data_IF_859225015045
#
_entry.id   IF_859225015045
#
_cell.length_a   1.000
_cell.length_b   1.000
_cell.length_c   1.000
_cell.angle_alpha   90.00
_cell.angle_beta   90.00
_cell.angle_gamma   90.00
#
_symmetry.space_group_name_H-M   'P 1'
#
loop_
_entity.id
_entity.type
_entity.pdbx_description
1 polymer ?
#
# COMPACT_ATOMS: atom_id res chain seq x y z
N UNK A 1 -49.14 -53.43 21.47
CA UNK A 1 -47.61 -53.47 21.17
C UNK A 1 -48.12 -54.11 19.17
N UNK A 2 -47.19 -54.23 18.60
CA UNK A 2 -45.76 -53.20 18.21
C UNK A 2 -46.53 -51.70 16.99
N UNK A 3 -45.61 -50.54 17.30
CA UNK A 3 -44.20 -50.97 16.69
C UNK A 3 -43.77 -49.52 16.96
N UNK A 4 -42.20 -49.67 17.02
CA UNK A 4 -41.26 -48.75 17.07
C UNK A 4 -40.38 -48.30 16.18
N UNK A 5 -39.94 -46.93 16.27
CA UNK A 5 -38.64 -46.78 15.73
C UNK A 5 -38.01 -46.69 14.17
N UNK A 6 -37.98 -45.88 12.64
CA UNK A 6 -36.51 -45.20 13.32
C UNK A 6 -36.76 -43.29 12.52
N UNK A 7 -35.88 -43.12 12.91
CA UNK A 7 -35.01 -42.04 12.56
C UNK A 7 -35.29 -41.32 11.09
N UNK A 8 -36.10 -40.15 11.01
CA UNK A 8 -35.72 -39.16 9.66
C UNK A 8 -35.35 -37.62 10.01
N UNK A 9 -34.10 -37.73 10.50
CA UNK A 9 -33.22 -36.26 10.86
C UNK A 9 -33.95 -35.19 10.08
N UNK A 10 -34.10 -34.03 11.06
CA UNK A 10 -34.38 -32.82 9.98
C UNK A 10 -33.04 -32.47 8.84
N UNK A 11 -33.19 -32.52 7.67
CA UNK A 11 -32.71 -31.90 6.61
C UNK A 11 -32.88 -30.52 6.63
N UNK A 12 -32.47 -29.59 7.49
CA UNK A 12 -31.92 -28.37 7.55
C UNK A 12 -31.08 -27.94 5.76
N UNK A 13 -32.19 -27.21 4.86
CA UNK A 13 -31.27 -26.89 3.83
C UNK A 13 -30.41 -25.93 3.85
N UNK A 14 -29.33 -26.13 3.32
CA UNK A 14 -27.61 -25.83 3.07
C UNK A 14 -28.35 -24.03 2.00
N UNK A 15 -28.46 -23.08 2.86
CA UNK A 15 -28.80 -21.66 2.00
C UNK A 15 -26.98 -21.92 2.14
N UNK A 16 -26.42 -21.32 0.85
CA UNK A 16 -25.07 -20.33 0.91
C UNK A 16 -25.63 -19.10 1.31
N UNK A 17 -25.32 -19.05 2.28
CA UNK A 17 -25.29 -17.38 2.92
C UNK A 17 -23.70 -17.05 1.98
N UNK A 18 -23.92 -16.56 1.25
CA UNK A 18 -22.79 -15.62 0.30
C UNK A 18 -22.35 -14.72 1.35
N UNK A 19 -21.69 -15.24 2.48
CA UNK A 19 -20.63 -13.83 3.23
C UNK A 19 -19.90 -14.00 1.91
N UNK A 20 -20.03 -12.62 1.52
CA UNK A 20 -18.80 -11.82 0.47
C UNK A 20 -17.62 -11.79 1.02
N UNK A 21 -16.61 -11.88 0.22
CA UNK A 21 -14.89 -11.62 0.79
C UNK A 21 -15.12 -9.89 0.70
N UNK A 22 -16.65 -9.26 0.97
CA UNK A 22 -16.23 -7.63 1.25
C UNK A 22 -16.14 -7.73 2.70
N UNK A 23 -16.61 -8.49 3.43
CA UNK A 23 -16.70 -8.49 5.18
C UNK A 23 -15.13 -8.59 5.83
N UNK A 24 -14.94 -9.56 5.08
CA UNK A 24 -13.98 -9.79 5.67
C UNK A 24 -12.38 -9.01 5.12
N UNK A 25 -12.44 -8.55 3.84
CA UNK A 25 -11.86 -7.42 3.22
C UNK A 25 -11.95 -6.11 4.84
N UNK A 26 -13.13 -6.40 4.80
CA UNK A 26 -13.66 -4.89 5.66
C UNK A 26 -12.97 -4.62 7.24
N UNK A 27 -13.36 -6.16 7.68
CA UNK A 27 -12.16 -6.42 8.94
C UNK A 27 -10.61 -6.08 9.11
N UNK A 28 -10.17 -6.34 7.62
CA UNK A 28 -8.69 -5.87 7.43
C UNK A 28 -8.19 -4.30 7.78
N UNK A 29 -9.36 -4.03 7.98
CA UNK A 29 -9.20 -2.12 8.02
C UNK A 29 -8.93 -1.88 9.20
N UNK A 30 -9.35 -2.83 10.36
CA UNK A 30 -9.60 -1.85 11.48
C UNK A 30 -8.43 -2.89 12.78
N UNK A 31 -7.27 -3.28 12.43
CA UNK A 31 -6.32 -3.86 13.64
C UNK A 31 -5.82 -2.91 13.68
N UNK A 32 -5.99 -2.34 15.16
CA UNK A 32 -4.90 -1.12 15.50
C UNK A 32 -3.86 -2.14 16.18
N UNK A 33 -2.67 -1.81 16.19
CA UNK A 33 -1.52 -2.39 16.67
C UNK A 33 -0.68 -1.92 17.35
N UNK A 34 -0.84 -1.86 18.56
CA UNK A 34 -0.08 -1.53 19.99
C UNK A 34 0.19 -2.95 20.49
N UNK A 35 1.56 -3.39 20.62
CA UNK A 35 1.57 -4.18 22.03
C UNK A 35 1.45 -4.22 23.44
N UNK A 36 2.18 -4.57 24.24
CA UNK A 36 2.71 -6.19 24.20
C UNK A 36 1.65 -6.94 25.23
N UNK A 37 1.28 -8.27 24.55
CA UNK A 37 0.31 -9.27 24.92
C UNK A 37 0.88 -10.90 23.75
N UNK A 38 1.94 -10.98 23.33
CA UNK A 38 1.86 -11.61 22.43
C UNK A 38 1.71 -13.42 22.22
N UNK A 39 1.69 -13.54 24.01
CA UNK A 39 1.36 -14.70 24.44
C UNK A 39 -0.33 -15.37 24.29
N UNK A 40 -1.04 -14.40 24.27
CA UNK A 40 -2.42 -14.91 23.96
C UNK A 40 -3.05 -14.85 22.27
N UNK A 41 -2.22 -13.40 21.60
CA UNK A 41 -2.22 -14.08 20.28
C UNK A 41 -1.74 -14.74 19.45
N UNK A 42 -1.15 -15.28 19.95
CA UNK A 42 -0.62 -16.82 19.17
C UNK A 42 -1.43 -17.90 18.91
N UNK A 43 -2.13 -17.94 20.33
CA UNK A 43 -3.27 -19.10 20.05
C UNK A 43 -4.24 -18.95 19.18
N UNK A 44 -4.45 -17.32 18.73
CA UNK A 44 -5.99 -17.29 17.69
C UNK A 44 -5.29 -17.39 16.46
N UNK A 45 -4.02 -17.04 16.37
CA UNK A 45 -3.28 -17.28 14.99
C UNK A 45 -2.84 -18.49 14.32
N UNK A 46 -3.06 -19.26 15.18
CA UNK A 46 -2.50 -20.49 14.90
C UNK A 46 -4.12 -21.31 14.34
N UNK A 47 -5.06 -21.12 15.00
CA UNK A 47 -6.38 -21.26 14.59
C UNK A 47 -6.82 -20.80 13.58
N UNK A 48 -6.54 -19.98 13.07
CA UNK A 48 -6.55 -18.98 11.48
C UNK A 48 -5.73 -19.75 10.80
N UNK A 49 -4.52 -20.38 10.50
CA UNK A 49 -3.66 -21.24 10.25
C UNK A 49 -3.86 -21.88 9.35
N UNK A 50 -5.00 -22.37 10.51
CA UNK A 50 -5.29 -24.38 10.88
C UNK A 50 -6.83 -23.86 9.65
N UNK A 51 -7.41 -23.27 9.49
CA UNK A 51 -8.72 -23.05 8.54
C UNK A 51 -8.22 -22.29 7.44
N UNK A 52 -7.32 -21.15 7.10
CA UNK A 52 -6.97 -20.44 5.79
C UNK A 52 -6.12 -22.05 5.13
N UNK A 53 -5.36 -22.97 6.06
CA UNK A 53 -4.80 -24.24 5.34
C UNK A 53 -5.67 -25.18 4.96
N UNK A 54 -6.88 -25.21 5.42
CA UNK A 54 -7.76 -25.94 5.11
C UNK A 54 -8.50 -25.74 4.09
N UNK A 55 -9.23 -24.67 3.94
CA UNK A 55 -9.61 -24.64 3.09
C UNK A 55 -8.62 -24.33 1.47
N UNK A 56 -7.43 -24.00 1.49
CA UNK A 56 -6.24 -24.08 0.34
C UNK A 56 -6.14 -25.59 0.24
N UNK A 57 -6.45 -26.25 1.26
CA UNK A 57 -6.21 -27.58 1.51
C UNK A 57 -7.00 -28.09 1.05
N UNK A 58 -8.43 -28.33 1.09
CA UNK A 58 -9.56 -29.12 0.83
C UNK A 58 -9.59 -28.18 -0.85
N UNK A 59 -9.62 -26.76 -1.01
CA UNK A 59 -9.45 -26.28 -2.64
C UNK A 59 -8.68 -27.20 -3.33
N UNK A 60 -7.19 -27.18 -2.96
CA UNK A 60 -6.40 -28.71 -3.69
C UNK A 60 -6.15 -30.39 -3.97
N UNK A 61 -7.58 -30.67 -2.53
CA UNK A 61 -7.54 -31.81 -2.55
C UNK A 61 -9.15 -32.28 -3.35
N UNK A 62 -9.34 -31.29 -3.35
CA UNK A 62 -10.99 -31.55 -4.48
C UNK A 62 -11.14 -31.26 -5.99
N UNK A 63 -9.60 -31.01 -6.59
CA UNK A 63 -9.81 -31.92 -7.93
C UNK A 63 -10.26 -30.50 -9.00
N UNK A 64 -10.58 -29.80 -9.24
CA UNK A 64 -11.39 -29.00 -9.93
C UNK A 64 -10.30 -27.89 -11.10
N UNK A 65 -8.84 -28.35 -11.05
CA UNK A 65 -8.08 -27.60 -11.70
C UNK A 65 -6.77 -28.16 -12.38
N UNK A 66 -7.23 -29.76 -11.71
CA UNK A 66 -5.83 -30.21 -12.23
C UNK A 66 -5.86 -30.74 -13.61
N UNK A 67 -6.05 -29.84 -14.75
CA UNK A 67 -5.91 -30.27 -16.09
C UNK A 67 -4.32 -31.09 -15.99
N UNK A 68 -4.69 -32.28 -16.78
CA UNK A 68 -2.88 -32.92 -16.97
C UNK A 68 -1.97 -32.57 -18.15
N UNK A 69 -2.80 -31.60 -18.81
CA UNK A 69 -1.76 -31.15 -19.96
C UNK A 69 -2.31 -29.73 -20.15
N UNK A 70 -1.16 -29.05 -19.28
CA UNK A 70 -0.85 -27.47 -19.60
C UNK A 70 -0.27 -26.82 -18.70
N UNK A 71 1.08 -26.08 -18.59
CA UNK A 71 1.57 -24.68 -17.92
C UNK A 71 0.24 -24.07 -17.54
N UNK A 72 0.01 -23.99 -15.92
CA UNK A 72 -0.83 -23.20 -15.36
C UNK A 72 -0.77 -21.54 -16.42
N UNK A 73 -2.10 -20.94 -16.05
CA UNK A 73 -2.32 -19.93 -17.18
C UNK A 73 -1.31 -18.42 -16.73
N UNK A 74 -0.76 -18.78 -15.27
CA UNK A 74 0.08 -17.62 -14.44
C UNK A 74 1.66 -18.34 -15.20
N UNK A 75 1.86 -19.31 -15.16
CA UNK A 75 3.16 -19.76 -15.99
C UNK A 75 3.11 -19.30 -17.16
N UNK A 76 1.75 -20.07 -18.10
CA UNK A 76 1.75 -19.16 -19.61
C UNK A 76 2.09 -17.80 -20.05
N UNK A 77 1.20 -16.81 -19.11
CA UNK A 77 1.33 -15.77 -19.05
C UNK A 77 2.94 -15.11 -18.79
N UNK A 78 3.47 -15.66 -17.95
CA UNK A 78 4.60 -15.45 -18.01
C UNK A 78 5.82 -15.71 -19.12
N UNK A 79 5.59 -16.84 -19.62
CA UNK A 79 6.20 -16.74 -21.20
C UNK A 79 5.88 -15.86 -21.80
N UNK A 80 4.85 -15.62 -21.89
CA UNK A 80 4.53 -14.77 -23.13
C UNK A 80 4.96 -13.29 -23.36
N UNK A 81 5.08 -12.42 -21.49
CA UNK A 81 6.02 -11.44 -21.27
C UNK A 81 7.07 -11.87 -21.49
N UNK A 82 7.97 -12.88 -20.66
CA UNK A 82 9.43 -13.22 -21.50
C UNK A 82 9.56 -13.38 -23.30
N UNK A 83 9.05 -14.01 -23.62
CA UNK A 83 8.99 -14.37 -25.13
C UNK A 83 9.17 -12.83 -25.77
N UNK A 84 8.32 -11.88 -25.60
CA UNK A 84 7.94 -10.57 -25.76
C UNK A 84 9.18 -9.90 -25.43
N UNK A 85 9.50 -9.36 -24.32
CA UNK A 85 10.85 -9.43 -23.75
C UNK A 85 11.97 -9.56 -24.31
N UNK A 86 12.21 -10.50 -25.63
CA UNK A 86 13.00 -10.96 -26.12
C UNK A 86 13.70 -9.76 -27.69
N UNK A 87 12.14 -9.66 -28.21
CA UNK A 87 11.94 -8.91 -29.24
C UNK A 87 11.82 -7.26 -28.85
N UNK A 88 11.75 -7.52 -27.48
CA UNK A 88 11.70 -5.55 -27.62
C UNK A 88 12.56 -4.87 -27.52
N UNK A 89 12.77 -3.79 -28.26
CA UNK A 89 13.75 -3.01 -28.19
C UNK A 89 13.92 -1.80 -26.91
N UNK A 90 14.96 -1.54 -26.59
CA UNK A 90 15.01 -0.98 -25.17
C UNK A 90 14.21 0.18 -25.05
N UNK A 91 13.83 1.14 -25.92
CA UNK A 91 13.44 2.26 -26.33
C UNK A 91 11.56 2.14 -26.32
N UNK A 92 11.16 0.82 -27.07
CA UNK A 92 10.02 0.46 -27.00
C UNK A 92 9.62 0.19 -25.58
N UNK A 93 10.56 -0.63 -25.05
CA UNK A 93 10.25 -1.04 -23.73
C UNK A 93 10.33 0.18 -22.47
N UNK A 94 11.05 1.06 -22.67
CA UNK A 94 11.21 2.34 -21.97
C UNK A 94 9.51 3.30 -22.10
N UNK A 95 9.27 3.52 -23.21
CA UNK A 95 8.06 3.91 -23.78
C UNK A 95 6.36 3.41 -23.12
N UNK A 96 6.62 1.85 -23.70
CA UNK A 96 5.37 1.06 -22.54
C UNK A 96 5.13 1.40 -20.85
N UNK A 97 6.85 1.28 -20.60
CA UNK A 97 6.63 1.34 -19.23
C UNK A 97 5.71 2.58 -19.03
N UNK A 98 6.28 3.94 -19.37
CA UNK A 98 6.19 5.06 -19.20
C UNK A 98 4.36 5.39 -19.55
N UNK A 99 4.11 4.92 -20.28
CA UNK A 99 2.66 4.94 -20.84
C UNK A 99 1.77 4.24 -19.74
N UNK A 100 1.84 3.10 -19.27
CA UNK A 100 1.63 2.09 -18.46
C UNK A 100 1.51 2.65 -17.44
N UNK A 101 2.95 3.55 -16.48
CA UNK A 101 2.37 4.25 -14.94
C UNK A 101 1.96 5.56 -15.39
N UNK A 102 1.90 6.11 -16.27
CA UNK A 102 0.41 7.58 -16.81
C UNK A 102 -0.46 6.97 -16.73
N UNK A 103 -0.97 5.89 -16.77
CA UNK A 103 -2.74 5.13 -16.51
C UNK A 103 -3.03 4.86 -15.28
N UNK A 104 -1.54 5.00 -13.92
CA UNK A 104 -1.74 3.88 -12.33
C UNK A 104 -1.76 5.69 -12.35
N UNK A 105 -1.66 6.94 -12.55
CA UNK A 105 -1.71 8.55 -11.92
C UNK A 105 -2.85 9.01 -11.88
N UNK A 106 -2.96 9.92 -11.14
CA UNK A 106 -4.28 10.98 -10.65
C UNK A 106 -3.84 12.18 -11.05
N UNK A 107 -5.02 13.05 -11.87
CA UNK A 107 -4.74 14.56 -11.87
C UNK A 107 -4.09 15.47 -10.84
N UNK A 108 -4.20 14.76 -10.04
CA UNK A 108 -3.45 15.98 -8.44
C UNK A 108 -2.14 15.70 -8.22
N UNK A 109 -1.90 14.35 -8.60
CA UNK A 109 -0.82 13.41 -8.48
C UNK A 109 0.40 14.15 -9.92
N UNK A 110 0.09 13.92 -10.97
CA UNK A 110 0.44 14.63 -12.47
C UNK A 110 0.62 16.29 -11.84
N UNK A 111 -0.43 16.93 -11.35
CA UNK A 111 0.33 18.38 -10.40
C UNK A 111 1.60 18.20 -9.51
N UNK A 112 1.33 17.21 -8.74
CA UNK A 112 2.92 17.11 -7.81
C UNK A 112 4.28 16.94 -8.54
N UNK A 113 3.78 16.15 -9.80
CA UNK A 113 5.19 15.88 -10.20
C UNK A 113 5.79 17.17 -11.47
N UNK A 114 5.01 17.36 -12.10
CA UNK A 114 4.65 18.99 -12.49
C UNK A 114 5.23 20.21 -11.59
N UNK A 115 5.13 20.21 -10.31
CA UNK A 115 5.81 21.27 -9.22
C UNK A 115 6.85 20.74 -9.22
N UNK A 116 7.46 19.49 -9.59
CA UNK A 116 8.61 18.59 -9.04
C UNK A 116 9.58 18.83 -10.35
N UNK A 117 9.24 19.11 -11.58
CA UNK A 117 9.80 18.52 -12.80
C UNK A 117 11.32 19.38 -12.90
N UNK A 118 11.35 20.93 -12.79
CA UNK A 118 12.38 21.53 -12.74
C UNK A 118 13.20 21.68 -11.44
N UNK A 119 13.49 20.23 -11.02
CA UNK A 119 14.16 20.38 -10.28
C UNK A 119 14.13 20.61 -8.91
N UNK A 120 13.31 21.25 -8.34
CA UNK A 120 12.47 21.92 -7.29
C UNK A 120 12.37 20.67 -6.38
N UNK A 121 12.77 20.90 -4.93
CA UNK A 121 12.78 20.01 -3.59
C UNK A 121 11.70 20.49 -3.31
N UNK A 122 11.04 19.94 -2.37
CA UNK A 122 10.09 20.28 -0.85
C UNK A 122 10.68 20.06 0.32
N UNK A 123 9.87 20.64 1.42
CA UNK A 123 10.33 20.23 2.50
C UNK A 123 9.12 18.90 2.92
N UNK A 124 9.83 17.62 3.29
CA UNK A 124 8.61 16.54 3.93
C UNK A 124 9.30 16.28 5.45
N UNK A 125 8.40 15.69 6.07
CA UNK A 125 8.44 15.23 7.49
C UNK A 125 7.53 13.79 7.60
N UNK A 126 8.24 13.19 8.22
CA UNK A 126 7.27 12.23 9.20
C UNK A 126 7.23 12.63 10.87
N UNK A 127 6.58 12.23 11.41
CA UNK A 127 6.16 12.21 12.73
C UNK A 127 6.30 10.64 13.07
N UNK A 128 7.28 10.19 13.99
CA UNK A 128 7.92 9.29 14.56
C UNK A 128 7.22 9.06 16.15
N UNK A 129 7.26 7.58 16.72
CA UNK A 129 6.95 7.90 18.23
C UNK A 129 8.72 7.97 18.67
N UNK A 130 9.04 7.86 20.28
CA UNK A 130 10.14 7.59 20.95
C UNK A 130 10.13 6.17 21.55
N UNK A 131 11.53 5.13 20.94
CA UNK A 131 11.27 3.88 21.14
C UNK A 131 11.86 3.85 22.60
N UNK A 132 11.24 3.51 23.97
CA UNK A 132 11.86 3.65 25.36
C UNK A 132 13.51 2.74 25.12
N UNK A 133 13.75 2.03 23.71
CA UNK A 133 15.05 1.32 24.51
C UNK A 133 15.97 1.29 22.76
N UNK A 134 15.75 3.02 22.31
CA UNK A 134 16.84 2.92 21.87
C UNK A 134 16.75 2.63 20.25
N UNK A 135 15.79 1.87 20.10
CA UNK A 135 15.14 1.66 18.79
C UNK A 135 14.59 2.93 18.14
N UNK A 136 14.52 2.66 16.61
CA UNK A 136 13.56 3.69 15.51
C UNK A 136 11.98 3.30 15.84
N UNK A 137 11.39 4.03 16.71
CA UNK A 137 9.74 4.15 16.86
C UNK A 137 8.82 4.30 15.31
N UNK A 138 7.79 3.59 15.51
CA UNK A 138 7.27 3.45 14.64
C UNK A 138 6.65 4.77 14.13
N UNK A 139 6.95 4.52 12.40
CA UNK A 139 5.97 5.92 12.43
C UNK A 139 4.52 6.20 12.41
N UNK A 140 3.83 7.15 12.81
CA UNK A 140 2.95 7.40 13.47
C UNK A 140 1.93 8.45 12.28
N UNK A 141 2.78 9.00 10.93
CA UNK A 141 2.44 9.79 10.43
C UNK A 141 3.53 10.46 9.19
N UNK A 142 3.17 9.80 7.91
CA UNK A 142 4.31 10.03 6.60
C UNK A 142 4.16 11.06 6.00
N UNK A 143 4.67 11.30 5.21
CA UNK A 143 4.75 12.17 3.59
C UNK A 143 4.35 13.58 3.87
N UNK A 144 4.10 13.96 4.79
CA UNK A 144 3.31 15.42 4.89
C UNK A 144 4.32 16.57 4.36
N UNK A 145 3.95 17.01 3.40
CA UNK A 145 4.60 18.27 2.28
C UNK A 145 3.94 19.17 1.96
N UNK A 146 4.93 20.20 1.70
CA UNK A 146 4.36 21.83 1.52
C UNK A 146 4.00 21.47 -0.31
N UNK A 147 4.16 20.32 -1.30
CA UNK A 147 4.56 20.27 -2.40
C UNK A 147 2.84 20.42 -2.80
N UNK A 148 1.93 20.08 -2.14
CA UNK A 148 0.73 19.57 -2.52
C UNK A 148 0.10 21.11 -2.50
N UNK A 149 0.29 21.97 -1.64
CA UNK A 149 -0.07 23.11 -1.67
C UNK A 149 0.46 23.83 -2.85
N UNK A 150 2.36 23.61 -3.41
CA UNK A 150 2.62 24.80 -4.10
C UNK A 150 1.96 24.07 -5.39
N UNK A 151 1.93 22.76 -5.56
CA UNK A 151 0.84 22.12 -6.86
C UNK A 151 -0.53 22.23 -7.08
N UNK A 152 -1.00 23.21 -6.19
CA UNK A 152 -2.20 23.66 -6.33
C UNK A 152 -3.35 22.35 -6.69
N UNK A 153 -2.73 21.52 -5.86
CA UNK A 153 -3.74 19.73 -5.83
C UNK A 153 -5.39 20.17 -5.34
N UNK A 154 -6.29 19.29 -5.97
CA UNK A 154 -7.92 19.82 -5.83
C UNK A 154 -8.25 19.27 -4.36
N UNK A 155 -7.25 18.27 -3.99
CA UNK A 155 -7.53 17.61 -2.49
C UNK A 155 -6.49 17.99 -1.29
N UNK A 156 -6.54 19.33 -1.22
CA UNK A 156 -5.12 19.86 0.04
C UNK A 156 -4.46 18.69 1.20
N UNK A 157 -5.83 18.50 2.01
CA UNK A 157 -5.83 17.31 3.01
C UNK A 157 -5.17 15.56 2.37
N UNK A 158 -5.55 15.30 0.93
CA UNK A 158 -5.10 14.23 0.34
C UNK A 158 -3.55 14.17 -0.23
N UNK A 159 -2.83 15.65 0.34
CA UNK A 159 -1.31 15.67 -0.24
C UNK A 159 -0.24 14.81 0.23
N UNK A 160 -0.42 13.77 1.34
CA UNK A 160 0.07 12.88 1.99
C UNK A 160 0.15 11.57 1.22
N UNK A 161 -1.34 11.59 0.66
CA UNK A 161 -2.01 10.42 0.55
C UNK A 161 -0.98 10.12 -1.11
N UNK A 162 -1.24 11.54 -1.80
CA UNK A 162 -0.73 11.19 -3.11
C UNK A 162 0.90 11.32 -3.10
N UNK A 163 1.73 11.56 -2.10
CA UNK A 163 3.09 11.46 -2.08
C UNK A 163 3.46 9.90 -1.74
N UNK A 164 2.62 9.39 -0.90
CA UNK A 164 2.70 7.92 -0.59
C UNK A 164 2.47 7.16 -1.43
N UNK A 165 1.61 7.51 -2.63
CA UNK A 165 1.04 7.36 -4.19
C UNK A 165 2.59 7.30 -4.93
N UNK A 166 2.72 8.01 -5.48
CA UNK A 166 3.69 8.56 -6.04
C UNK A 166 5.49 8.12 -5.90
N UNK A 167 5.39 7.76 -4.64
CA UNK A 167 6.77 6.91 -3.80
C UNK A 167 6.48 5.62 -4.11
N UNK A 168 5.43 4.70 -4.24
CA UNK A 168 5.15 3.33 -4.33
C UNK A 168 4.96 3.19 -5.99
N UNK A 169 4.81 4.27 -6.51
CA UNK A 169 5.29 3.92 -7.97
C UNK A 169 6.48 4.37 -8.51
N UNK A 170 7.44 4.42 -7.48
CA UNK A 170 8.88 5.02 -7.62
C UNK A 170 9.17 6.42 -8.38
N UNK A 171 8.23 6.97 -9.05
CA UNK A 171 8.21 8.58 -9.50
C UNK A 171 9.04 9.96 -8.76
N UNK A 172 9.01 9.76 -7.10
CA UNK A 172 9.48 10.70 -6.08
C UNK A 172 10.43 9.99 -5.17
N UNK A 173 11.74 10.79 -4.99
CA UNK A 173 12.31 10.09 -3.75
C UNK A 173 12.37 11.12 -2.74
N UNK A 174 12.99 10.44 -1.33
CA UNK A 174 12.81 11.13 0.14
C UNK A 174 14.67 11.62 0.09
N UNK A 175 14.88 12.51 0.33
CA UNK A 175 16.21 12.97 0.26
C UNK A 175 16.38 12.99 1.93
N UNK A 176 17.81 13.66 2.38
CA UNK A 176 18.06 14.03 3.75
C UNK A 176 17.71 15.12 3.75
N UNK A 177 17.46 16.20 5.15
CA UNK A 177 16.88 17.29 5.27
C UNK A 177 17.66 18.29 4.98
N UNK A 178 17.11 19.28 3.90
CA UNK A 178 18.18 20.64 4.02
C UNK A 178 17.74 21.78 4.58
N UNK A 179 19.10 22.82 4.88
CA UNK A 179 18.30 23.88 5.16
C UNK A 179 18.16 24.68 4.65
N UNK A 180 18.26 24.90 3.46
CA UNK A 180 17.19 25.53 2.47
C UNK A 180 15.24 25.41 2.95
N UNK A 181 15.46 24.33 3.24
CA UNK A 181 13.80 24.21 3.74
C UNK A 181 13.33 24.43 5.11
N UNK A 182 13.98 25.16 5.96
CA UNK A 182 14.30 25.60 7.32
C UNK A 182 12.50 26.03 7.74
N UNK A 183 12.24 27.11 6.92
CA UNK A 183 11.01 28.21 7.44
C UNK A 183 9.91 26.74 6.75
N UNK A 184 10.00 25.97 5.53
CA UNK A 184 9.27 25.45 5.34
C UNK A 184 9.06 24.10 6.29
N UNK A 185 9.72 23.47 7.18
CA UNK A 185 10.00 22.60 8.33
C UNK A 185 9.33 22.84 9.15
N UNK A 186 9.59 24.37 9.80
CA UNK A 186 8.81 24.82 11.21
C UNK A 186 7.18 24.92 10.43
N UNK A 187 6.46 25.23 9.49
CA UNK A 187 5.36 25.27 8.81
C UNK A 187 5.16 24.44 8.53
N UNK A 188 5.57 23.43 8.36
CA UNK A 188 4.76 22.25 8.09
C UNK A 188 4.64 21.43 9.67
N UNK A 189 5.31 21.82 10.94
CA UNK A 189 5.28 21.32 11.95
C UNK A 189 4.39 21.82 12.94
N UNK A 190 3.81 22.58 12.06
CA UNK A 190 2.61 23.58 12.79
C UNK A 190 0.78 22.73 12.05
N UNK A 191 1.23 22.04 11.12
CA UNK A 191 -0.05 21.29 10.41
C UNK A 191 -0.93 20.35 11.04
N UNK A 192 -1.93 20.53 10.74
CA UNK A 192 -3.48 20.34 12.02
C UNK A 192 -2.38 18.48 12.05
N UNK A 193 -2.89 17.50 10.82
CA UNK A 193 -2.60 16.29 11.06
C UNK A 193 -1.03 16.14 11.70
N UNK A 194 -0.14 16.93 11.68
CA UNK A 194 1.32 16.91 12.49
C UNK A 194 0.55 16.87 14.31
N UNK A 195 0.06 17.87 13.96
CA UNK A 195 -0.83 17.87 15.76
C UNK A 195 -0.98 17.18 16.47
N UNK A 196 -2.15 16.79 15.23
CA UNK A 196 -3.31 15.34 15.78
C UNK A 196 -2.50 14.12 16.11
N UNK A 197 -1.59 13.97 15.25
CA UNK A 197 -0.62 12.73 14.86
C UNK A 197 0.21 12.68 16.24
N UNK A 198 0.44 13.71 16.94
CA UNK A 198 1.74 13.81 18.13
C UNK A 198 0.62 13.77 19.33
N UNK A 199 -1.08 14.35 19.38
CA UNK A 199 -1.90 14.14 20.46
C UNK A 199 -2.79 13.00 20.79
N UNK A 200 -2.36 12.37 19.91
CA UNK A 200 -3.09 10.84 19.56
C UNK A 200 -2.54 9.93 20.22
N UNK A 201 -0.56 9.85 20.51
CA UNK A 201 -0.02 8.90 20.85
C UNK A 201 0.56 9.80 22.32
N UNK A 202 0.28 8.95 23.14
CA UNK A 202 0.53 8.70 24.60
C UNK A 202 2.43 8.87 24.55
N UNK A 203 2.85 8.23 24.01
CA UNK A 203 4.75 7.84 23.88
C UNK A 203 5.19 9.58 23.03
N UNK A 204 6.50 10.00 23.74
CA UNK A 204 6.93 11.04 22.99
C UNK A 204 7.47 11.03 21.34
N UNK A 205 6.89 11.75 20.94
CA UNK A 205 6.79 11.84 19.82
C UNK A 205 8.13 12.44 19.03
N UNK A 206 8.78 12.28 17.75
CA UNK A 206 9.55 13.28 17.33
C UNK A 206 9.15 13.48 15.71
N UNK A 207 9.65 14.49 15.02
CA UNK A 207 9.93 15.04 13.87
C UNK A 207 10.82 14.65 13.08
N UNK A 208 10.40 13.91 12.06
CA UNK A 208 12.02 13.58 11.37
C UNK A 208 11.49 14.53 9.18
N UNK A 209 12.50 15.44 9.76
CA UNK A 209 12.60 16.53 8.43
C UNK A 209 13.64 16.09 7.36
N UNK A 210 12.76 15.77 6.26
CA UNK A 210 13.20 15.13 5.13
C UNK A 210 13.46 15.93 3.50
N UNK A 211 13.64 15.67 2.69
CA UNK A 211 13.16 16.23 1.22
C UNK A 211 12.63 15.73 0.63
N UNK A 212 11.63 16.12 -1.00
CA UNK A 212 10.80 15.58 -1.26
C UNK A 212 11.88 16.24 -3.21
N UNK A 213 11.48 15.23 -3.78
CA UNK A 213 11.88 15.69 -5.11
C UNK A 213 11.88 14.50 -6.07
N UNK A 214 11.75 15.07 -7.77
CA UNK A 214 11.73 13.83 -8.25
C UNK A 214 12.44 12.70 -8.61
N UNK A 215 12.35 11.55 -8.79
CA UNK A 215 13.21 10.46 -8.96
C UNK A 215 13.97 10.36 -10.54
N UNK A 216 14.82 9.46 -10.73
CA UNK A 216 14.84 9.45 -11.86
C UNK A 216 14.31 8.95 -13.20
N UNK A 217 13.42 7.63 -12.65
CA UNK A 217 12.24 7.56 -13.43
C UNK A 217 11.06 8.61 -13.22
N UNK A 218 10.83 9.58 -12.13
CA UNK A 218 9.81 10.14 -12.41
C UNK A 218 10.61 11.61 -13.58
N UNK A 219 11.96 12.01 -13.67
CA UNK A 219 12.42 12.54 -14.62
C UNK A 219 12.12 11.82 -15.89
N UNK A 220 12.32 10.63 -16.61
CA UNK A 220 12.28 9.94 -17.13
C UNK A 220 11.20 9.74 -18.08
N UNK A 221 9.95 9.71 -17.29
CA UNK A 221 8.61 9.87 -17.62
C UNK A 221 8.52 11.33 -18.10
N UNK A 222 8.63 12.17 -17.28
CA UNK A 222 8.26 13.68 -17.49
C UNK A 222 8.79 14.04 -18.77
N UNK A 223 10.22 13.63 -18.85
CA UNK A 223 10.84 14.13 -20.03
C UNK A 223 10.15 13.28 -21.83
N UNK A 224 10.04 12.10 -21.20
CA UNK A 224 9.15 11.67 -22.54
C UNK A 224 7.57 12.05 -22.44
N UNK A 225 7.15 12.29 -21.93
CA UNK A 225 5.44 13.10 -21.42
C UNK A 225 5.29 14.58 -22.34
N UNK A 226 6.71 14.79 -22.32
CA UNK A 226 6.87 16.43 -22.81
C UNK A 226 7.81 17.22 -23.71
N UNK A 227 8.32 15.60 -24.22
CA UNK A 227 8.87 15.83 -25.84
C UNK A 227 7.99 15.52 -26.83
#
# INVERSE_FOLDING_TARGET
MPDSLSDDEPRLPLRPMGASLSMAASMMRNVPVFGPGIAAAQDELGRVENLIWREVKHRIDDGEYADSHGRSKAAQRLSDLLTQAVEQSAAHAREHLIVRLLDDIEPDEARILAALSDGTTYPLIHVITKSAFGTAGARVLENVSSVGRSAGIALPDYGQIYVARLRRLGLVTVGPASSEHADGYELLATDGAVREAREAHDAPTRILRRTLSLSALGSDLWDLAHD
#
